data_IF_433575355143
#
_entry.id   IF_433575355143
#
_cell.length_a   1.000
_cell.length_b   1.000
_cell.length_c   1.000
_cell.angle_alpha   90.00
_cell.angle_beta   90.00
_cell.angle_gamma   90.00
#
_symmetry.space_group_name_H-M   'P 1'
#
loop_
_entity.id
_entity.type
_entity.pdbx_description
1 polymer ?
#
# COMPACT_ATOMS: atom_id res chain seq x y z
N UNK A 1 5.00 -15.40 -45.27
CA UNK A 1 5.29 -15.03 -43.75
C UNK A 1 4.15 -14.03 -43.30
N UNK A 2 3.22 -13.48 -43.74
CA UNK A 2 1.77 -12.88 -43.28
C UNK A 2 1.47 -13.99 -41.82
N UNK A 3 0.85 -15.49 -42.48
CA UNK A 3 0.20 -16.10 -41.25
C UNK A 3 0.99 -16.28 -40.05
N UNK A 4 2.53 -15.96 -39.08
CA UNK A 4 3.07 -16.56 -37.98
C UNK A 4 3.13 -15.12 -37.33
N UNK A 5 2.55 -14.10 -38.04
CA UNK A 5 2.56 -12.66 -37.09
C UNK A 5 1.55 -13.07 -36.30
N UNK A 6 0.08 -13.31 -37.05
CA UNK A 6 -0.95 -13.36 -36.66
C UNK A 6 -1.20 -14.07 -35.44
N UNK A 7 -0.59 -15.33 -35.47
CA UNK A 7 -0.96 -16.37 -34.66
C UNK A 7 0.21 -15.88 -32.66
N UNK A 8 1.33 -14.99 -33.32
CA UNK A 8 2.10 -14.36 -32.11
C UNK A 8 1.41 -13.19 -31.32
N UNK A 9 0.16 -12.66 -32.17
CA UNK A 9 -0.54 -11.54 -31.84
C UNK A 9 -1.27 -12.22 -31.03
N UNK A 10 -2.06 -13.19 -31.02
CA UNK A 10 -3.19 -13.88 -30.40
C UNK A 10 -2.97 -14.45 -28.85
N UNK A 11 -1.10 -15.57 -29.24
CA UNK A 11 -0.76 -15.61 -27.79
C UNK A 11 -0.76 -14.93 -27.39
N UNK A 12 -0.33 -13.38 -27.16
CA UNK A 12 0.39 -12.44 -26.18
C UNK A 12 -0.93 -12.01 -25.33
N UNK A 13 -2.58 -11.84 -26.08
CA UNK A 13 -3.37 -11.19 -25.60
C UNK A 13 -4.09 -12.23 -24.53
N UNK A 14 -4.06 -13.64 -25.14
CA UNK A 14 -4.71 -14.54 -24.33
C UNK A 14 -4.08 -14.83 -22.82
N UNK A 15 -2.55 -14.24 -22.92
CA UNK A 15 -1.48 -14.60 -21.80
C UNK A 15 -2.19 -13.42 -20.96
N UNK A 16 -2.12 -12.47 -21.61
CA UNK A 16 -2.04 -10.91 -20.81
C UNK A 16 -3.43 -10.89 -20.07
N UNK A 17 -4.62 -11.62 -20.58
CA UNK A 17 -5.92 -11.41 -20.01
C UNK A 17 -6.13 -12.70 -19.14
N UNK A 18 -5.58 -14.31 -18.87
CA UNK A 18 -5.04 -14.63 -17.77
C UNK A 18 -4.74 -14.20 -16.70
N UNK A 19 -3.57 -13.53 -17.36
CA UNK A 19 -2.78 -12.59 -15.81
C UNK A 19 -4.05 -12.03 -15.26
N UNK A 20 -4.25 -10.86 -15.51
CA UNK A 20 -5.38 -10.03 -15.43
C UNK A 20 -6.50 -10.55 -14.30
N UNK A 21 -7.08 -12.11 -15.03
CA UNK A 21 -7.80 -12.98 -14.17
C UNK A 21 -7.60 -13.65 -13.20
N UNK A 22 -6.53 -13.78 -13.06
CA UNK A 22 -5.33 -14.71 -11.94
C UNK A 22 -5.52 -13.65 -10.86
N UNK A 23 -5.29 -11.88 -10.80
CA UNK A 23 -5.15 -11.37 -9.79
C UNK A 23 -6.25 -10.71 -9.63
N UNK A 24 -7.50 -10.75 -10.47
CA UNK A 24 -8.85 -10.12 -9.57
C UNK A 24 -9.11 -11.62 -8.94
N UNK A 25 -8.69 -12.34 -9.89
CA UNK A 25 -9.10 -13.68 -8.53
C UNK A 25 -8.72 -13.60 -7.20
N UNK A 26 -7.20 -13.19 -7.22
CA UNK A 26 -6.69 -13.51 -5.77
C UNK A 26 -7.17 -11.93 -5.12
N UNK A 27 -7.46 -10.83 -5.33
CA UNK A 27 -7.90 -9.95 -4.77
C UNK A 27 -9.77 -10.45 -4.14
N UNK A 28 -10.16 -10.93 -5.21
CA UNK A 28 -11.56 -11.06 -3.98
C UNK A 28 -11.31 -12.17 -3.54
N UNK A 29 -10.67 -13.34 -3.31
CA UNK A 29 -10.20 -14.27 -1.76
C UNK A 29 -9.50 -13.72 -1.06
N UNK A 30 -8.13 -12.60 -1.52
CA UNK A 30 -7.95 -11.59 0.01
C UNK A 30 -9.06 -10.83 0.41
N UNK A 31 -9.84 -10.55 -0.02
CA UNK A 31 -10.86 -9.58 0.49
C UNK A 31 -11.77 -10.41 1.19
N UNK A 32 -12.34 -11.29 0.81
CA UNK A 32 -12.76 -12.29 1.64
C UNK A 32 -11.75 -12.63 3.17
N UNK A 33 -11.00 -12.87 2.84
CA UNK A 33 -10.32 -13.01 4.09
C UNK A 33 -10.13 -11.55 5.28
N UNK A 34 -10.32 -10.77 4.41
CA UNK A 34 -9.99 -9.21 5.29
C UNK A 34 -11.28 -9.26 5.83
N UNK A 35 -12.44 -9.34 5.53
CA UNK A 35 -13.69 -9.15 5.81
C UNK A 35 -13.58 -9.45 7.33
N UNK A 36 -12.95 -10.84 7.63
CA UNK A 36 -12.90 -11.08 9.12
C UNK A 36 -11.79 -10.70 10.04
N UNK A 37 -11.37 -9.31 9.75
CA UNK A 37 -10.39 -8.53 10.32
C UNK A 37 -8.83 -9.79 10.42
N UNK A 38 -8.35 -9.04 11.53
CA UNK A 38 -7.17 -9.92 12.31
C UNK A 38 -5.72 -9.51 10.74
N UNK A 39 -5.80 -9.02 10.11
CA UNK A 39 -4.53 -8.59 8.89
C UNK A 39 -4.10 -7.08 9.15
N UNK A 40 -3.29 -7.52 9.05
CA UNK A 40 -2.26 -6.02 8.69
C UNK A 40 -2.01 -5.35 7.20
N UNK A 41 -2.18 -4.38 6.80
CA UNK A 41 -1.91 -3.74 5.30
C UNK A 41 -1.12 -2.86 5.31
N UNK A 42 0.16 -3.04 5.24
CA UNK A 42 1.04 -2.14 4.21
C UNK A 42 0.89 -1.63 3.26
N UNK A 43 1.12 -0.29 2.94
CA UNK A 43 0.65 0.06 1.98
C UNK A 43 1.70 1.61 1.43
N UNK A 44 2.26 1.23 -0.14
CA UNK A 44 2.60 2.27 0.08
C UNK A 44 1.78 3.62 -1.17
N UNK A 45 2.30 5.03 -0.30
CA UNK A 45 0.82 6.37 -0.58
C UNK A 45 0.92 6.40 -1.95
N UNK A 46 -0.23 6.82 -2.13
CA UNK A 46 -0.77 6.56 -3.74
C UNK A 46 -0.02 7.63 -4.57
N UNK A 47 0.29 7.89 -6.20
CA UNK A 47 0.60 8.44 -7.08
C UNK A 47 0.88 9.99 -6.65
N UNK A 48 2.33 10.22 -6.76
CA UNK A 48 2.73 11.77 -6.54
C UNK A 48 3.00 12.04 -7.72
N UNK A 49 3.37 13.87 -7.82
CA UNK A 49 3.69 14.30 -8.85
C UNK A 49 5.53 14.14 -8.97
N UNK A 50 5.61 13.85 -9.99
CA UNK A 50 6.76 13.60 -10.24
C UNK A 50 8.13 14.31 -10.83
N UNK A 51 7.50 15.74 -10.93
CA UNK A 51 8.26 16.76 -10.95
C UNK A 51 8.43 17.97 -9.78
N UNK A 52 7.92 17.21 -8.32
CA UNK A 52 8.03 17.98 -6.90
C UNK A 52 8.76 17.01 -6.09
N UNK A 53 9.55 17.92 -5.17
CA UNK A 53 10.41 17.47 -4.11
C UNK A 53 10.40 17.58 -2.72
N UNK A 54 10.57 17.38 -2.19
CA UNK A 54 10.45 17.86 -0.68
C UNK A 54 11.84 18.45 -0.75
N UNK A 55 11.28 19.83 -0.52
CA UNK A 55 12.29 20.72 -0.01
C UNK A 55 12.57 21.34 0.86
N UNK A 56 11.62 21.18 1.82
CA UNK A 56 12.47 21.71 3.13
C UNK A 56 11.49 20.17 4.43
N UNK A 57 12.33 18.97 4.57
CA UNK A 57 12.23 17.74 4.70
C UNK A 57 12.65 17.60 6.47
N UNK A 58 13.37 18.99 6.94
CA UNK A 58 13.05 18.53 8.28
C UNK A 58 12.01 19.20 9.04
N UNK A 59 11.53 20.16 8.19
CA UNK A 59 9.61 21.13 8.84
C UNK A 59 8.64 20.13 8.21
N UNK A 60 8.59 18.90 8.86
CA UNK A 60 7.40 18.20 8.57
C UNK A 60 6.33 18.79 7.99
N UNK A 61 5.35 19.71 9.45
CA UNK A 61 4.51 20.58 9.24
C UNK A 61 4.53 21.75 7.98
N UNK A 62 5.88 21.63 7.09
CA UNK A 62 5.32 22.99 6.53
C UNK A 62 5.21 22.13 4.69
N UNK A 63 3.87 21.56 4.81
CA UNK A 63 3.18 20.66 3.73
C UNK A 63 3.45 21.19 2.50
N UNK A 64 3.40 22.79 2.07
CA UNK A 64 3.61 23.37 1.14
C UNK A 64 5.00 22.79 0.24
N UNK A 65 6.15 22.62 1.22
CA UNK A 65 7.46 22.40 0.71
C UNK A 65 7.56 20.84 0.36
N UNK A 66 6.85 20.28 0.33
CA UNK A 66 6.54 18.32 0.25
C UNK A 66 6.29 18.25 -0.85
N UNK A 67 6.58 17.21 -1.50
CA UNK A 67 6.08 16.43 -2.60
C UNK A 67 4.78 16.02 -2.66
N UNK A 68 3.68 16.48 -3.11
CA UNK A 68 1.92 15.99 -2.94
C UNK A 68 1.97 14.75 -3.96
N UNK A 69 0.89 14.03 -3.54
CA UNK A 69 -0.55 13.73 -3.97
C UNK A 69 -0.44 14.05 -5.94
N UNK A 70 -0.60 13.36 -6.84
CA UNK A 70 -1.03 13.76 -8.16
C UNK A 70 -2.57 13.38 -7.89
N UNK A 71 -3.67 14.55 -8.74
CA UNK A 71 -4.64 14.25 -9.16
C UNK A 71 -5.44 13.01 -9.29
N UNK A 72 -4.22 12.54 -10.06
CA UNK A 72 -4.84 10.85 -10.36
C UNK A 72 -4.40 9.59 -9.11
N UNK A 73 -3.24 10.30 -8.56
CA UNK A 73 -2.84 9.54 -7.27
C UNK A 73 -4.04 9.63 -6.01
N UNK A 74 -5.21 10.91 -6.15
CA UNK A 74 -6.01 11.08 -4.88
C UNK A 74 -7.27 10.43 -5.56
N UNK A 75 -7.55 10.39 -6.78
CA UNK A 75 -8.67 9.63 -7.66
C UNK A 75 -8.63 7.96 -7.06
N UNK A 76 -7.27 7.75 -7.48
CA UNK A 76 -6.73 6.13 -7.24
C UNK A 76 -7.30 5.83 -5.79
N UNK A 77 -6.65 6.21 -4.59
CA UNK A 77 -6.29 6.09 -3.47
C UNK A 77 -8.39 6.32 -3.01
N UNK A 78 -9.32 7.48 -3.47
CA UNK A 78 -10.22 7.52 -3.62
C UNK A 78 -11.22 5.84 -3.64
N UNK A 79 -10.81 5.78 -4.76
CA UNK A 79 -11.52 4.44 -5.46
C UNK A 79 -11.33 3.14 -4.59
N UNK A 80 -10.10 3.15 -4.15
CA UNK A 80 -9.20 1.77 -3.24
C UNK A 80 -10.19 1.82 -1.57
N UNK A 81 -10.78 3.13 -1.49
CA UNK A 81 -11.31 3.45 -0.29
C UNK A 81 -12.43 2.77 -0.32
N UNK A 82 -13.38 3.23 -1.38
CA UNK A 82 -14.69 2.90 -2.32
C UNK A 82 -14.83 1.40 -2.02
N UNK A 83 -13.96 0.60 -2.80
CA UNK A 83 -13.48 -0.82 -3.38
C UNK A 83 -13.44 -1.47 -1.62
N UNK A 84 -12.40 -0.83 -0.46
CA UNK A 84 -12.72 -1.62 0.67
C UNK A 84 -13.85 -1.41 0.94
N UNK A 85 -14.62 -0.27 1.35
CA UNK A 85 -16.01 -0.59 1.96
C UNK A 85 -17.30 -1.37 0.85
N UNK A 86 -17.17 -1.22 -0.41
CA UNK A 86 -17.99 -2.11 -1.29
C UNK A 86 -17.64 -3.70 -0.72
N UNK A 87 -16.27 -4.10 -0.59
CA UNK A 87 -15.65 -5.63 -0.47
C UNK A 87 -16.14 -5.72 1.10
N UNK A 88 -16.25 -4.74 1.58
CA UNK A 88 -16.73 -4.99 3.28
C UNK A 88 -15.72 -5.67 4.09
N UNK A 89 -14.71 -4.60 3.62
CA UNK A 89 -13.50 -4.65 4.37
C UNK A 89 -13.17 -3.90 5.99
N UNK A 90 -13.25 -4.19 7.03
CA UNK A 90 -13.24 -3.40 8.33
C UNK A 90 -12.00 -2.97 8.74
N UNK A 91 -11.21 -1.43 8.18
CA UNK A 91 -10.51 -1.22 8.91
C UNK A 91 -10.65 -0.81 10.46
N UNK A 92 -9.44 -0.71 11.05
CA UNK A 92 -9.70 0.05 12.61
C UNK A 92 -8.64 1.20 11.93
N UNK A 93 -7.58 1.07 13.29
CA UNK A 93 -6.26 1.99 12.88
C UNK A 93 -6.04 2.11 11.88
N UNK A 94 -6.18 3.22 11.50
CA UNK A 94 -5.18 3.71 9.55
C UNK A 94 -4.00 4.42 10.47
N UNK A 95 -2.76 3.62 10.13
CA UNK A 95 -1.21 4.72 10.50
C UNK A 95 -0.83 5.13 9.45
N UNK A 96 0.17 6.00 9.42
CA UNK A 96 0.53 6.71 7.96
C UNK A 96 2.09 7.49 8.71
N UNK A 97 2.54 7.82 7.61
CA UNK A 97 3.95 8.76 7.40
C UNK A 97 3.02 9.85 8.00
N UNK A 98 3.83 10.99 8.18
CA UNK A 98 3.53 12.60 9.06
C UNK A 98 3.89 12.66 7.33
N UNK A 99 4.83 12.41 6.01
CA UNK A 99 4.60 12.87 4.85
C UNK A 99 2.95 13.52 4.29
N UNK A 100 2.23 14.43 4.12
CA UNK A 100 1.33 15.19 3.47
C UNK A 100 0.91 13.48 2.61
N UNK A 101 1.10 13.52 1.41
CA UNK A 101 1.46 12.22 0.44
C UNK A 101 0.70 11.02 1.33
N UNK A 102 1.17 10.48 2.32
CA UNK A 102 0.79 9.40 3.22
C UNK A 102 -0.46 9.62 4.04
N UNK A 103 -0.55 10.59 4.71
CA UNK A 103 -1.70 11.46 5.24
C UNK A 103 -2.74 10.81 4.72
N UNK A 104 -2.85 11.93 3.33
CA UNK A 104 -4.14 11.87 2.46
C UNK A 104 -4.25 10.42 2.26
N UNK A 105 -3.21 9.76 1.48
CA UNK A 105 -3.68 8.41 1.15
C UNK A 105 -4.46 7.24 1.95
N UNK A 106 -3.85 7.68 3.18
CA UNK A 106 -4.57 7.01 4.63
C UNK A 106 -6.00 7.11 4.96
N UNK A 107 -6.28 8.90 4.87
CA UNK A 107 -7.85 9.68 4.96
C UNK A 107 -8.69 9.39 3.79
N UNK A 108 -8.39 9.17 2.66
CA UNK A 108 -8.91 8.52 1.71
C UNK A 108 -9.72 7.54 1.25
N UNK A 109 -8.74 6.84 1.72
CA UNK A 109 -8.72 5.14 1.94
C UNK A 109 -9.69 4.91 3.47
N UNK A 110 -9.29 5.28 4.28
CA UNK A 110 -9.68 5.02 5.73
C UNK A 110 -11.23 5.57 6.14
N UNK A 111 -11.53 6.52 5.27
CA UNK A 111 -12.36 7.45 5.01
C UNK A 111 -12.84 8.18 6.33
N UNK A 112 -11.88 8.29 7.30
CA UNK A 112 -11.95 9.24 8.27
C UNK A 112 -10.58 9.48 9.07
N UNK A 113 -10.50 9.59 10.22
CA UNK A 113 -9.27 9.84 10.90
C UNK A 113 -7.94 8.84 10.85
N UNK A 114 -6.68 9.52 10.56
CA UNK A 114 -5.37 8.61 10.91
C UNK A 114 -4.42 9.04 11.67
N UNK A 115 -3.62 8.43 11.78
CA UNK A 115 -2.58 8.63 12.91
C UNK A 115 -1.11 8.41 12.33
N UNK A 116 -1.21 9.87 12.15
CA UNK A 116 0.43 9.81 11.52
C UNK A 116 1.63 9.70 12.34
N UNK A 117 3.23 9.17 12.13
CA UNK A 117 4.06 8.79 13.35
C UNK A 117 5.28 9.24 12.27
N UNK A 118 6.22 9.03 13.24
CA UNK A 118 7.77 8.68 12.43
C UNK A 118 7.89 7.86 12.27
N UNK A 119 7.58 6.53 13.32
CA UNK A 119 8.08 5.61 13.19
C UNK A 119 8.02 4.80 11.56
N UNK A 120 6.61 5.62 10.99
CA UNK A 120 7.01 5.20 9.33
C UNK A 120 6.96 6.17 8.24
N UNK A 121 7.72 6.77 8.86
CA UNK A 121 8.14 8.14 8.11
C UNK A 121 9.43 7.82 7.56
N UNK A 122 9.50 8.15 6.20
CA UNK A 122 11.05 7.95 5.67
C UNK A 122 11.73 9.29 5.80
N UNK A 123 13.56 8.93 6.62
CA UNK A 123 14.21 9.14 6.83
C UNK A 123 14.56 9.88 5.95
N UNK A 124 14.96 10.05 4.44
CA UNK A 124 15.86 10.53 3.36
C UNK A 124 17.20 10.47 3.50
N UNK A 125 17.92 11.51 3.08
CA UNK A 125 19.25 12.02 3.91
C UNK A 125 18.93 12.94 5.22
N UNK A 126 18.01 12.82 6.02
CA UNK A 126 18.14 14.14 6.71
C UNK A 126 17.77 13.11 7.83
N UNK A 127 17.87 12.00 8.19
CA UNK A 127 17.84 11.20 9.43
C UNK A 127 18.73 10.68 9.44
N UNK A 128 19.15 10.09 10.78
CA UNK A 128 20.67 9.40 11.14
C UNK A 128 20.58 8.01 11.26
N UNK A 129 21.48 6.95 10.28
CA UNK A 129 21.50 5.56 10.26
C UNK A 129 20.67 4.96 11.59
N UNK A 130 20.87 5.43 12.80
CA UNK A 130 20.62 4.59 14.19
C UNK A 130 19.00 4.91 14.24
N UNK A 131 18.49 6.07 13.58
CA UNK A 131 17.21 6.34 13.76
C UNK A 131 16.34 5.77 12.81
N UNK A 132 16.89 5.47 11.27
CA UNK A 132 16.56 5.10 10.18
C UNK A 132 16.17 3.27 10.76
N UNK A 133 17.01 2.94 11.63
CA UNK A 133 17.35 1.00 11.74
C UNK A 133 16.11 1.29 12.89
N UNK A 134 15.69 2.29 14.17
CA UNK A 134 14.59 2.46 14.84
C UNK A 134 13.28 2.62 13.59
N UNK A 135 13.12 2.97 13.15
CA UNK A 135 12.00 3.05 12.36
C UNK A 135 11.56 1.73 11.44
N UNK A 136 12.43 1.42 10.90
CA UNK A 136 12.55 0.27 10.50
C UNK A 136 12.19 -1.06 11.12
N UNK A 137 12.48 -1.44 12.79
CA UNK A 137 12.52 -2.14 13.60
C UNK A 137 10.99 -1.59 14.06
N UNK A 138 10.45 -0.23 14.37
CA UNK A 138 8.97 -0.05 14.38
C UNK A 138 8.08 -0.91 13.19
N UNK A 139 8.21 -0.38 12.31
CA UNK A 139 7.62 -0.80 10.69
C UNK A 139 7.37 -2.60 11.10
N UNK A 140 8.47 -3.11 11.52
CA UNK A 140 8.61 -4.38 11.30
C UNK A 140 7.52 -4.87 12.81
N UNK A 141 7.70 -4.22 13.70
CA UNK A 141 6.65 -4.37 15.05
C UNK A 141 5.56 -4.21 14.80
N UNK A 142 5.30 -3.09 14.28
CA UNK A 142 3.74 -2.77 13.86
C UNK A 142 3.01 -4.13 12.77
N UNK A 143 4.09 -4.43 11.94
CA UNK A 143 3.50 -5.69 11.20
C UNK A 143 2.96 -6.79 11.63
N UNK A 144 4.08 -7.24 12.86
CA UNK A 144 3.66 -8.47 13.96
C UNK A 144 2.92 -8.16 14.86
N UNK A 145 2.21 -6.27 14.88
CA UNK A 145 1.11 -6.41 15.98
C UNK A 145 -0.49 -6.90 15.71
N UNK A 146 -0.43 -8.22 16.27
CA UNK A 146 -2.48 -8.12 15.77
C UNK A 146 -3.23 -7.23 15.70
N UNK A 147 -4.17 -7.03 14.99
CA UNK A 147 -5.31 -5.93 14.81
C UNK A 147 -6.41 -5.97 15.79
N UNK A 148 -7.20 -5.05 16.09
CA UNK A 148 -8.16 -5.06 16.90
C UNK A 148 -8.99 -6.17 16.77
N UNK A 149 -9.49 -6.64 17.45
CA UNK A 149 -10.88 -8.47 17.03
C UNK A 149 -12.17 -7.89 16.05
N UNK A 150 -12.23 -8.83 14.79
CA UNK A 150 -12.65 -8.32 13.66
C UNK A 150 -12.54 -6.62 12.91
N UNK A 151 -11.09 -6.19 12.97
CA UNK A 151 -10.54 -4.97 12.09
C UNK A 151 -9.49 -5.31 11.73
N UNK A 152 -8.92 -4.80 10.72
CA UNK A 152 -7.68 -4.60 10.06
C UNK A 152 -6.90 -3.22 9.98
N UNK A 153 -5.56 -3.47 10.35
CA UNK A 153 -4.41 -2.35 10.92
C UNK A 153 -4.48 -2.19 9.37
N UNK A 154 -4.22 -0.66 9.01
CA UNK A 154 -3.94 -0.37 7.77
C UNK A 154 -2.44 0.76 7.94
N UNK A 155 -1.53 0.74 7.27
CA UNK A 155 -0.18 1.15 7.74
C UNK A 155 -0.23 1.74 6.17
N UNK A 156 -0.24 3.56 5.72
CA UNK A 156 0.86 3.73 4.47
C UNK A 156 1.91 4.40 5.21
N UNK A 157 2.99 4.15 4.05
CA UNK A 157 4.35 4.65 4.29
C UNK A 157 4.99 4.66 2.73
N UNK A 158 6.26 4.51 3.08
CA UNK A 158 7.02 4.93 1.64
C UNK A 158 7.89 3.49 0.96
N UNK A 159 8.26 3.45 0.29
CA UNK A 159 9.12 2.63 -0.61
C UNK A 159 10.51 2.45 0.21
N UNK A 160 11.34 3.67 0.15
CA UNK A 160 12.48 3.16 1.57
C UNK A 160 12.22 2.17 2.50
N UNK A 161 11.32 2.80 3.54
CA UNK A 161 10.37 2.01 5.05
C UNK A 161 10.01 0.66 4.86
N UNK A 162 9.42 0.11 3.55
CA UNK A 162 9.06 -0.87 3.15
C UNK A 162 9.86 -1.74 2.83
N UNK A 163 10.88 -1.39 1.98
CA UNK A 163 11.88 -2.28 1.63
C UNK A 163 12.76 -2.77 2.53
N UNK A 164 13.32 -1.77 3.36
CA UNK A 164 14.26 -1.87 4.92
C UNK A 164 13.14 -2.78 5.71
N UNK A 165 12.26 -2.64 5.96
CA UNK A 165 11.69 -3.52 6.98
C UNK A 165 11.49 -4.82 6.11
N UNK A 166 11.16 -5.39 5.07
CA UNK A 166 10.84 -6.11 4.30
C UNK A 166 11.46 -6.91 3.35
N UNK A 167 13.18 -6.23 3.25
CA UNK A 167 13.90 -7.00 2.14
C UNK A 167 13.87 -6.10 0.90
N UNK A 168 14.68 -7.12 -0.04
CA UNK A 168 14.75 -6.76 -1.35
C UNK A 168 13.88 -6.83 -2.24
N UNK A 169 12.60 -8.22 -1.98
CA UNK A 169 11.37 -8.27 -3.10
C UNK A 169 10.21 -7.28 -2.81
N UNK A 170 10.57 -6.29 -2.37
CA UNK A 170 10.25 -5.16 -2.18
C UNK A 170 10.51 -4.04 -3.27
N UNK A 171 12.15 -4.12 -3.76
CA UNK A 171 11.90 -2.62 -4.12
C UNK A 171 11.56 -2.71 -5.36
N UNK A 172 10.81 -3.13 -5.80
CA UNK A 172 9.80 -2.79 -7.57
C UNK A 172 8.34 -2.25 -6.64
N UNK A 173 8.42 -2.10 -5.53
CA UNK A 173 6.86 -2.15 -5.07
C UNK A 173 6.22 -0.30 -5.34
N UNK A 174 4.94 -0.78 -5.68
CA UNK A 174 4.47 0.50 -6.58
C UNK A 174 3.49 1.41 -5.77
N UNK A 175 3.33 2.54 -6.42
CA UNK A 175 2.73 3.98 -5.49
C UNK A 175 1.17 3.40 -5.40
N UNK A 176 0.65 2.96 -4.42
CA UNK A 176 -0.66 2.41 -4.08
C UNK A 176 -0.66 0.92 -3.92
N UNK A 177 0.23 0.14 -3.99
CA UNK A 177 0.76 -1.41 -3.86
C UNK A 177 0.56 -1.42 -2.10
N UNK A 178 -0.57 -2.77 -2.49
CA UNK A 178 -1.16 -3.09 -1.05
C UNK A 178 0.43 -4.45 -0.37
N UNK A 179 0.85 -4.72 0.37
CA UNK A 179 1.01 -6.09 0.88
C UNK A 179 -0.04 -6.53 2.30
N UNK A 180 -0.24 -7.69 2.54
CA UNK A 180 -1.16 -8.29 2.76
C UNK A 180 -0.84 -9.07 3.78
N UNK A 181 -0.21 -8.61 5.18
CA UNK A 181 -0.16 -9.74 6.10
C UNK A 181 -0.62 -10.52 7.15
N UNK A 182 -0.88 -11.22 7.33
CA UNK A 182 -1.31 -12.88 8.84
C UNK A 182 -0.87 -12.15 9.83
N UNK A 183 -0.99 -11.91 10.70
CA UNK A 183 -0.37 -12.46 12.24
C UNK A 183 -0.67 -13.82 12.39
N UNK A 184 0.32 -14.58 13.17
CA UNK A 184 -0.04 -15.46 13.45
C UNK A 184 -0.34 -15.52 15.14
N UNK A 185 -0.69 -16.61 15.66
CA UNK A 185 -0.60 -16.57 17.31
C UNK A 185 1.08 -16.68 18.05
N UNK A 186 1.98 -16.64 17.62
CA UNK A 186 3.39 -16.37 17.98
C UNK A 186 3.92 -15.00 17.42
N UNK A 187 2.88 -14.28 16.91
CA UNK A 187 3.49 -12.74 16.66
C UNK A 187 3.65 -12.69 14.91
N UNK A 188 4.22 -14.19 14.20
CA UNK A 188 5.20 -13.98 13.05
C UNK A 188 4.01 -13.69 11.88
N UNK A 189 4.56 -12.70 11.48
CA UNK A 189 3.83 -12.34 10.23
C UNK A 189 3.71 -13.02 8.69
N UNK A 190 2.75 -13.26 8.24
CA UNK A 190 3.16 -14.16 7.12
C UNK A 190 2.45 -13.27 6.11
N UNK A 191 3.06 -13.10 4.47
CA UNK A 191 2.76 -11.97 3.72
C UNK A 191 1.30 -12.93 2.78
N UNK A 192 0.45 -12.79 2.69
CA UNK A 192 -0.64 -13.24 2.29
C UNK A 192 -0.19 -13.23 0.68
N UNK A 193 -0.69 -11.93 0.18
CA UNK A 193 -0.59 -11.51 -0.81
C UNK A 193 0.17 -10.09 -0.81
N UNK A 194 0.35 -9.57 -2.23
CA UNK A 194 0.44 -8.39 -2.85
C UNK A 194 -0.07 -8.09 -3.88
N UNK A 195 -0.88 -6.62 -3.84
CA UNK A 195 -2.43 -6.37 -4.45
C UNK A 195 -1.86 -4.80 -5.20
N UNK A 196 -2.04 -3.93 -6.06
CA UNK A 196 -1.84 -3.07 -7.00
C UNK A 196 -3.14 -2.35 -6.46
N UNK A 197 -3.11 -1.09 -6.32
CA UNK A 197 -4.66 -0.48 -6.53
C UNK A 197 -5.41 -0.39 -7.38
N UNK A 198 -5.33 -1.12 -9.00
CA UNK A 198 -6.45 -1.65 -9.74
C UNK A 198 -7.02 -3.10 -9.56
N UNK A 199 -6.18 -3.82 -8.72
CA UNK A 199 -7.06 -5.09 -8.53
C UNK A 199 -7.96 -4.95 -7.38
N UNK A 200 -7.77 -4.50 -6.53
CA UNK A 200 -9.48 -3.89 -5.27
C UNK A 200 -10.43 -3.11 -5.87
N UNK A 201 -9.98 -2.38 -7.26
CA UNK A 201 -10.64 -1.37 -7.61
C UNK A 201 -11.68 -2.43 -8.58
N UNK A 202 -10.74 -3.44 -9.63
CA UNK A 202 -11.52 -4.27 -10.27
C UNK A 202 -12.47 -5.34 -9.33
N UNK A 203 -11.49 -6.04 -8.45
CA UNK A 203 -12.46 -6.74 -7.29
C UNK A 203 -13.65 -6.37 -6.82
N UNK A 204 -13.73 -5.04 -6.74
CA UNK A 204 -14.98 -4.13 -6.11
C UNK A 204 -15.78 -4.05 -7.45
N UNK A 205 -16.15 -3.92 -8.50
CA UNK A 205 -16.66 -3.87 -9.90
C UNK A 205 -17.57 -5.30 -10.13
N UNK A 206 -16.79 -6.51 -9.91
CA UNK A 206 -17.24 -7.50 -10.06
C UNK A 206 -18.39 -8.08 -9.69
#
# INVERSE_FOLDING_TARGET
MKRVLQFIGLGVLALAAAAVQAQATDAKRVAAELKKGGYVIVMRHGGTNRDQADTDPLNIDNVAKQRQLSDKGRDQAKQVGEAFRKLGIPLGTVYTSKFNRAVETGKLIGGGEVVPTFDVTEGGLVVTPIENDRRTEALRKMIATPPPAGRNTLIVTHKPNIVDALGKDWFEVKEGEASVFRVDASGKPELVSRLQAADWIKAASE
#
